data_IF_334391908800
#
_entry.id   IF_334391908800
#
_cell.length_a   1.000
_cell.length_b   1.000
_cell.length_c   1.000
_cell.angle_alpha   90.00
_cell.angle_beta   90.00
_cell.angle_gamma   90.00
#
_symmetry.space_group_name_H-M   'P 1'
#
loop_
_entity.id
_entity.type
_entity.pdbx_description
1 polymer ?
#
# COMPACT_ATOMS: atom_id res chain seq x y z
N UNK A 1 7.34 -19.08 9.43
CA UNK A 1 6.46 -20.24 9.59
C UNK A 1 5.75 -20.04 8.53
N UNK A 2 6.01 -21.24 6.95
CA UNK A 2 5.31 -20.46 5.92
C UNK A 2 5.30 -21.89 5.20
N UNK A 3 4.47 -22.99 6.11
CA UNK A 3 4.57 -24.89 5.72
C UNK A 3 3.03 -25.40 5.68
N UNK A 4 2.24 -24.35 4.51
CA UNK A 4 0.91 -24.57 4.53
C UNK A 4 0.19 -24.34 3.24
N UNK A 5 1.03 -24.00 1.81
CA UNK A 5 0.18 -23.69 0.50
C UNK A 5 -0.12 -24.87 0.25
N UNK A 6 0.42 -25.74 -0.11
CA UNK A 6 0.49 -26.98 -0.85
C UNK A 6 -0.81 -27.59 0.29
N UNK A 7 -0.48 -27.84 1.56
CA UNK A 7 -1.95 -29.17 1.47
C UNK A 7 -3.39 -28.51 2.24
N UNK A 8 -3.04 -27.06 1.98
CA UNK A 8 -4.67 -25.98 2.23
C UNK A 8 -5.12 -26.07 0.57
N UNK A 9 -4.60 -26.20 -0.41
CA UNK A 9 -4.79 -26.12 -1.85
C UNK A 9 -5.15 -28.23 -2.32
N UNK A 10 -4.62 -28.86 -1.45
CA UNK A 10 -4.98 -30.54 -1.87
C UNK A 10 -6.09 -30.82 -1.12
N UNK A 11 -6.45 -30.17 -0.37
CA UNK A 11 -7.25 -30.72 1.24
C UNK A 11 -8.87 -29.61 0.52
N UNK A 12 -8.84 -28.26 0.47
CA UNK A 12 -9.88 -27.73 -0.18
C UNK A 12 -10.34 -28.12 -1.65
N UNK A 13 -9.74 -29.21 -2.60
CA UNK A 13 -9.66 -29.42 -3.92
C UNK A 13 -10.44 -31.06 -3.30
N UNK A 14 -10.03 -31.67 -2.42
CA UNK A 14 -10.50 -33.01 -2.24
C UNK A 14 -12.24 -32.76 -1.32
N UNK A 15 -12.09 -31.59 -0.43
CA UNK A 15 -12.93 -31.56 0.26
C UNK A 15 -14.04 -30.76 -0.86
N UNK A 16 -14.23 -30.40 -1.56
CA UNK A 16 -14.98 -29.81 -2.46
C UNK A 16 -15.05 -30.24 -3.71
N UNK A 17 -14.35 -31.66 -4.24
CA UNK A 17 -14.77 -32.71 -4.55
C UNK A 17 -15.96 -33.73 -3.81
N UNK A 18 -15.40 -33.67 -2.48
CA UNK A 18 -16.13 -34.75 -1.78
C UNK A 18 -17.51 -33.82 -1.65
N UNK A 19 -17.91 -32.97 -1.72
CA UNK A 19 -18.89 -32.40 -1.46
C UNK A 19 -19.93 -32.24 -2.77
N UNK A 20 -19.15 -31.81 -3.97
CA UNK A 20 -19.96 -31.75 -5.08
C UNK A 20 -20.29 -33.74 -5.39
N UNK A 21 -20.05 -34.57 -5.11
CA UNK A 21 -20.50 -36.07 -5.21
C UNK A 21 -21.55 -35.84 -3.91
N UNK A 22 -21.52 -35.93 -2.90
CA UNK A 22 -22.41 -35.51 -2.30
C UNK A 22 -23.83 -34.47 -2.66
N UNK A 23 -24.05 -33.59 -3.43
CA UNK A 23 -24.88 -32.59 -4.23
C UNK A 23 -24.96 -33.92 -5.26
N UNK A 24 -24.61 -34.54 -5.78
CA UNK A 24 -25.02 -35.23 -6.71
C UNK A 24 -25.44 -36.24 -6.37
N UNK A 25 -24.82 -37.37 -5.30
CA UNK A 25 -25.88 -37.89 -4.71
C UNK A 25 -27.40 -37.40 -4.16
N UNK A 26 -27.23 -36.65 -3.67
CA UNK A 26 -28.67 -36.05 -2.65
C UNK A 26 -29.64 -36.26 -4.06
N UNK A 27 -29.71 -36.27 -5.14
CA UNK A 27 -30.96 -36.08 -6.41
C UNK A 27 -31.16 -37.50 -6.30
N UNK A 28 -30.24 -38.61 -6.17
CA UNK A 28 -30.81 -40.00 -5.97
C UNK A 28 -31.21 -40.52 -5.07
N UNK A 29 -30.91 -39.68 -3.47
CA UNK A 29 -31.19 -40.68 -2.30
C UNK A 29 -32.08 -39.03 -1.38
N UNK A 30 -33.57 -39.34 -1.15
CA UNK A 30 -34.23 -38.57 -1.38
C UNK A 30 -33.83 -37.54 0.38
N UNK A 31 -33.82 -38.89 1.40
CA UNK A 31 -32.78 -38.85 2.79
C UNK A 31 -31.79 -37.83 3.29
N UNK A 32 -30.82 -37.87 1.83
CA UNK A 32 -29.47 -36.99 1.80
C UNK A 32 -29.91 -35.85 1.53
N UNK A 33 -31.00 -35.22 0.97
CA UNK A 33 -31.27 -33.84 -0.36
C UNK A 33 -31.25 -33.33 1.15
N UNK A 34 -31.89 -32.88 1.89
CA UNK A 34 -32.35 -31.91 3.30
C UNK A 34 -30.89 -31.85 4.09
N UNK A 35 -30.19 -32.49 4.25
CA UNK A 35 -28.72 -32.21 5.01
C UNK A 35 -27.66 -31.52 4.15
N UNK A 36 -27.70 -32.13 2.74
CA UNK A 36 -26.74 -31.73 2.02
C UNK A 36 -27.08 -30.19 1.46
N UNK A 37 -28.03 -29.65 1.34
CA UNK A 37 -28.65 -28.68 0.72
C UNK A 37 -28.51 -27.30 2.26
N UNK A 38 -28.89 -28.30 3.67
CA UNK A 38 -28.38 -27.37 4.25
C UNK A 38 -26.99 -27.34 4.72
N UNK A 39 -26.30 -28.49 4.80
CA UNK A 39 -24.70 -28.02 4.52
C UNK A 39 -24.79 -26.77 3.52
N UNK A 40 -24.68 -27.26 2.29
CA UNK A 40 -24.74 -25.93 1.55
C UNK A 40 -25.17 -24.65 1.48
N UNK A 41 -25.94 -24.85 2.57
CA UNK A 41 -26.43 -23.17 2.54
C UNK A 41 -25.61 -22.82 4.38
N UNK A 42 -25.50 -23.70 4.91
CA UNK A 42 -24.92 -23.24 6.65
C UNK A 42 -23.53 -23.00 6.53
N UNK A 43 -22.47 -24.00 5.72
CA UNK A 43 -21.35 -23.58 5.78
C UNK A 43 -20.84 -22.30 4.85
N UNK A 44 -20.89 -21.88 4.44
CA UNK A 44 -20.57 -20.42 3.56
C UNK A 44 -21.45 -19.53 5.06
N UNK A 45 -22.68 -19.17 5.36
CA UNK A 45 -22.78 -18.55 6.64
C UNK A 45 -21.66 -18.95 7.79
N UNK A 46 -21.65 -19.58 8.08
CA UNK A 46 -20.84 -19.93 9.27
C UNK A 46 -19.14 -19.53 9.17
N UNK A 47 -19.04 -20.25 7.66
CA UNK A 47 -16.99 -19.57 7.18
C UNK A 47 -16.91 -18.32 6.70
N UNK A 48 -17.80 -17.90 6.21
CA UNK A 48 -17.44 -16.93 5.51
C UNK A 48 -17.27 -15.27 6.81
N UNK A 49 -17.90 -15.03 7.70
CA UNK A 49 -17.85 -14.24 8.89
C UNK A 49 -16.27 -14.70 9.32
N UNK A 50 -15.47 -15.94 9.36
CA UNK A 50 -14.15 -15.94 9.75
C UNK A 50 -13.23 -15.87 8.41
N UNK A 51 -13.62 -15.91 7.81
CA UNK A 51 -12.65 -15.77 6.68
C UNK A 51 -12.69 -14.28 6.20
N UNK A 52 -13.80 -13.51 6.12
CA UNK A 52 -14.17 -12.14 6.36
C UNK A 52 -12.80 -11.50 7.00
N UNK A 53 -13.02 -12.12 8.65
CA UNK A 53 -12.22 -11.43 9.39
C UNK A 53 -10.79 -11.48 9.52
N UNK A 54 -10.13 -12.57 8.97
CA UNK A 54 -8.91 -12.95 8.53
C UNK A 54 -8.49 -12.29 6.81
N UNK A 55 -9.17 -12.13 6.19
CA UNK A 55 -8.63 -11.48 4.87
C UNK A 55 -8.89 -10.03 5.64
N UNK A 56 -9.84 -9.39 6.21
CA UNK A 56 -9.64 -8.02 6.54
C UNK A 56 -8.47 -7.66 7.55
N UNK A 57 -8.08 -8.34 8.55
CA UNK A 57 -6.11 -8.96 9.22
C UNK A 57 -5.31 -8.96 8.48
N UNK A 58 -5.25 -9.57 7.62
CA UNK A 58 -4.25 -9.74 6.12
C UNK A 58 -4.01 -8.79 5.50
N UNK A 59 -5.38 -7.94 5.10
CA UNK A 59 -5.34 -6.73 3.93
C UNK A 59 -4.95 -5.76 5.01
N UNK A 60 -5.15 -5.41 6.17
CA UNK A 60 -4.57 -4.69 7.19
C UNK A 60 -2.89 -4.46 7.36
N UNK A 61 -2.74 -5.64 7.52
CA UNK A 61 -1.15 -5.66 7.48
C UNK A 61 -0.58 -5.91 6.42
N UNK A 62 -1.38 -6.14 5.30
CA UNK A 62 -0.03 -5.90 4.22
C UNK A 62 -0.03 -4.21 3.53
N UNK A 63 -1.04 -3.37 4.14
CA UNK A 63 -1.31 -2.01 3.98
C UNK A 63 -0.25 -1.37 4.90
N UNK A 64 0.03 -2.04 6.38
CA UNK A 64 0.88 -1.46 7.31
C UNK A 64 2.31 -1.59 6.37
N UNK A 65 2.92 -2.84 5.99
CA UNK A 65 3.86 -3.69 5.72
C UNK A 65 4.05 -2.38 4.30
N UNK A 66 3.25 -2.33 3.63
CA UNK A 66 3.46 -1.81 2.40
C UNK A 66 3.71 -0.05 2.79
N UNK A 67 3.26 0.34 3.78
CA UNK A 67 3.31 2.27 4.97
C UNK A 67 4.73 1.87 6.00
N UNK A 68 5.71 1.07 6.45
CA UNK A 68 6.33 1.00 6.88
C UNK A 68 7.61 0.53 6.09
N UNK A 69 7.63 -0.40 4.87
CA UNK A 69 8.03 -0.77 3.92
C UNK A 69 9.23 0.68 3.10
N UNK A 70 8.03 2.00 3.00
CA UNK A 70 7.96 3.11 2.54
C UNK A 70 8.84 4.20 3.02
N UNK A 71 8.10 3.90 4.52
CA UNK A 71 8.99 4.99 5.34
C UNK A 71 10.23 4.75 5.58
N UNK A 72 11.11 3.48 5.89
CA UNK A 72 12.36 3.01 5.65
C UNK A 72 12.81 3.41 4.23
N UNK A 73 12.70 3.16 3.45
CA UNK A 73 12.70 3.54 1.69
C UNK A 73 12.76 5.58 2.08
N UNK A 74 12.50 5.79 2.74
CA UNK A 74 12.60 7.43 2.84
C UNK A 74 13.42 7.85 4.50
N UNK A 75 13.97 6.83 4.47
CA UNK A 75 14.65 7.08 5.93
C UNK A 75 13.57 8.11 6.98
N UNK A 76 12.10 7.47 7.50
CA UNK A 76 11.42 7.83 8.65
C UNK A 76 11.13 7.01 9.58
N UNK A 77 10.97 6.96 10.20
CA UNK A 77 10.78 6.78 11.96
C UNK A 77 8.67 6.58 11.60
N UNK A 78 8.31 5.47 10.83
CA UNK A 78 7.06 5.07 11.37
C UNK A 78 6.83 4.14 12.54
N UNK A 79 6.60 4.65 13.33
CA UNK A 79 7.19 3.75 14.20
C UNK A 79 6.02 2.74 14.38
N UNK A 80 4.82 3.13 14.51
CA UNK A 80 2.98 2.40 14.73
C UNK A 80 3.45 1.75 13.44
N UNK A 81 3.77 1.86 12.23
CA UNK A 81 3.32 1.22 11.43
C UNK A 81 4.46 -0.60 11.62
N UNK A 82 6.02 0.32 11.77
CA UNK A 82 6.90 -0.59 11.69
C UNK A 82 7.29 -2.12 12.80
N UNK A 83 6.34 -1.88 13.80
CA UNK A 83 6.17 -2.79 14.94
C UNK A 83 4.84 -3.98 14.48
N UNK A 84 4.27 -3.72 13.18
CA UNK A 84 3.59 -4.59 12.69
C UNK A 84 4.35 -5.72 12.07
N UNK A 85 5.69 -5.20 11.11
CA UNK A 85 6.35 -6.09 10.67
C UNK A 85 7.08 -6.69 11.14
N UNK A 86 7.81 -6.31 12.23
CA UNK A 86 9.14 -6.04 13.36
C UNK A 86 8.71 -6.21 14.71
N UNK A 87 9.20 -7.53 15.38
CA UNK A 87 8.78 -7.42 16.96
C UNK A 87 9.72 -6.70 17.54
N UNK A 88 10.96 -5.80 17.18
CA UNK A 88 11.36 -4.59 17.19
C UNK A 88 11.96 -3.53 16.78
N UNK A 89 11.08 -2.64 16.32
CA UNK A 89 11.24 -1.78 14.88
C UNK A 89 12.73 -0.77 15.56
N UNK A 90 12.92 -0.79 16.37
CA UNK A 90 14.11 0.07 16.83
C UNK A 90 15.84 -0.55 16.07
N UNK A 91 15.72 -2.48 16.38
CA UNK A 91 16.63 -2.92 15.85
C UNK A 91 16.88 -2.60 14.73
N UNK A 92 15.77 -2.14 13.28
CA UNK A 92 15.58 -2.08 12.00
C UNK A 92 16.29 -0.61 12.01
N UNK A 93 15.92 0.26 12.08
CA UNK A 93 16.12 1.83 12.08
C UNK A 93 17.69 1.59 12.27
N UNK A 94 18.46 0.67 13.45
CA UNK A 94 19.49 0.35 13.33
C UNK A 94 20.57 -0.29 12.45
N UNK A 95 19.87 -1.46 11.61
CA UNK A 95 20.56 -2.18 11.07
C UNK A 95 20.23 -1.83 9.98
N UNK A 96 19.09 -1.35 9.48
CA UNK A 96 19.00 -0.96 7.45
C UNK A 96 19.82 0.15 6.97
N UNK A 97 20.76 1.20 7.79
CA UNK A 97 21.43 1.61 7.35
C UNK A 97 23.19 0.65 7.35
N UNK A 98 23.29 0.02 7.69
CA UNK A 98 24.27 -1.16 8.52
C UNK A 98 24.41 -1.95 7.16
N UNK A 99 22.86 -2.62 6.56
CA UNK A 99 23.21 -3.37 5.66
C UNK A 99 23.51 -2.27 3.99
N UNK A 100 22.99 -1.02 4.21
CA UNK A 100 22.88 -0.04 2.64
C UNK A 100 24.28 -0.15 2.71
N UNK A 101 25.05 0.59 3.64
CA UNK A 101 26.25 0.82 3.76
C UNK A 101 27.16 -0.31 3.22
N UNK A 102 26.96 -1.44 3.62
CA UNK A 102 27.61 -2.69 2.83
C UNK A 102 26.70 -3.03 1.34
N UNK A 103 26.46 -2.41 0.65
CA UNK A 103 25.27 -2.33 -0.74
C UNK A 103 24.76 -3.77 -0.61
N UNK A 104 23.71 -4.62 0.37
CA UNK A 104 23.07 -5.85 0.36
C UNK A 104 22.28 -5.29 0.47
N UNK A 105 21.59 -4.17 -0.12
CA UNK A 105 20.16 -3.55 -0.50
C UNK A 105 20.33 -4.11 -1.99
N UNK A 106 21.37 -4.36 -3.44
CA UNK A 106 21.55 -5.14 -4.33
C UNK A 106 20.25 -5.30 -5.09
N UNK A 107 19.34 -5.84 -4.41
CA UNK A 107 18.05 -6.40 -4.84
C UNK A 107 17.19 -5.10 -5.03
N UNK A 108 16.99 -3.80 -4.70
CA UNK A 108 15.91 -3.30 -4.21
C UNK A 108 16.26 -2.11 -5.28
N UNK A 109 15.49 -1.41 -6.06
CA UNK A 109 15.40 -0.38 -6.82
C UNK A 109 15.94 0.63 -6.82
N UNK A 110 16.43 0.83 -5.32
CA UNK A 110 17.74 1.80 -4.80
C UNK A 110 17.09 3.40 -4.65
N UNK A 111 15.55 3.34 -4.78
CA UNK A 111 14.25 4.60 -4.73
C UNK A 111 15.13 5.66 -3.55
N UNK A 112 15.46 4.91 -2.52
CA UNK A 112 16.11 5.93 -1.12
C UNK A 112 17.64 6.64 -1.87
N UNK A 113 18.54 6.20 -2.56
CA UNK A 113 19.26 6.86 -3.38
C UNK A 113 18.76 8.34 -4.24
N UNK A 114 18.11 8.27 -4.50
CA UNK A 114 17.27 9.12 -5.22
C UNK A 114 16.84 10.50 -4.10
N UNK A 115 16.74 10.17 -2.75
CA UNK A 115 16.45 11.49 -2.00
C UNK A 115 17.67 12.29 -1.69
N UNK A 116 17.58 13.58 -1.80
CA UNK A 116 18.41 14.70 -1.37
C UNK A 116 19.19 14.95 -2.78
N UNK A 117 18.64 13.99 -3.93
CA UNK A 117 19.40 14.69 -5.12
C UNK A 117 18.06 15.94 -6.24
N UNK A 118 18.90 16.43 -7.07
CA UNK A 118 18.14 17.25 -8.11
C UNK A 118 17.47 16.14 -9.02
N UNK A 119 16.26 16.87 -9.71
CA UNK A 119 15.12 16.06 -10.24
C UNK A 119 16.20 16.24 -12.05
N UNK A 120 16.99 16.93 -11.98
CA UNK A 120 17.62 17.34 -13.61
C UNK A 120 18.90 16.18 -13.06
N UNK A 121 19.68 15.95 -12.01
CA UNK A 121 20.82 15.17 -12.21
C UNK A 121 19.84 13.77 -12.28
N UNK A 122 19.40 13.27 -11.41
CA UNK A 122 18.81 12.08 -11.31
C UNK A 122 17.99 11.92 -12.80
N UNK A 123 17.01 12.01 -13.36
CA UNK A 123 16.51 11.56 -14.66
C UNK A 123 17.13 12.54 -15.66
N UNK A 124 18.03 12.78 -15.98
CA UNK A 124 18.87 14.12 -17.39
C UNK A 124 17.75 14.35 -17.68
N UNK A 125 17.29 15.43 -17.18
CA UNK A 125 15.99 15.94 -17.86
C UNK A 125 15.12 15.86 -18.57
N UNK A 126 14.61 14.13 -18.53
CA UNK A 126 13.99 13.36 -19.80
C UNK A 126 12.67 13.56 -18.95
N UNK A 127 11.60 13.79 -19.41
CA UNK A 127 10.41 14.39 -19.33
C UNK A 127 9.54 13.62 -20.41
N UNK A 128 8.43 13.34 -20.21
CA UNK A 128 7.23 13.18 -20.60
C UNK A 128 6.21 13.44 -20.12
N UNK A 129 4.89 13.53 -21.75
CA UNK A 129 3.77 13.84 -20.95
C UNK A 129 2.86 12.39 -20.54
N UNK A 130 2.38 12.38 -19.26
CA UNK A 130 1.39 11.14 -18.66
C UNK A 130 -0.41 11.72 -18.90
N UNK A 131 -0.44 12.88 -18.76
CA UNK A 131 -1.64 13.22 -18.18
C UNK A 131 -1.88 13.07 -16.82
N UNK A 132 -0.85 13.42 -16.18
CA UNK A 132 -0.86 12.82 -14.57
C UNK A 132 -1.74 13.83 -13.65
N UNK A 133 -3.02 12.75 -13.34
CA UNK A 133 -4.20 13.35 -12.58
C UNK A 133 -3.96 12.84 -11.01
N UNK A 134 -4.55 13.47 -10.23
CA UNK A 134 -4.83 13.03 -8.95
C UNK A 134 -5.28 14.22 -7.87
N UNK A 135 -4.80 13.44 -6.65
CA UNK A 135 -4.65 14.36 -5.16
C UNK A 135 -3.89 13.44 -4.32
N UNK A 136 -2.97 14.65 -3.63
CA UNK A 136 -2.26 14.14 -2.87
C UNK A 136 -2.18 15.02 -1.44
N UNK A 137 -2.10 14.25 -0.23
CA UNK A 137 -1.87 15.15 1.39
C UNK A 137 -1.10 14.59 2.12
N UNK A 138 -0.59 15.15 2.83
CA UNK A 138 0.20 15.17 4.28
C UNK A 138 -0.79 14.25 4.95
N UNK A 139 -0.67 13.43 5.63
CA UNK A 139 -1.57 12.83 6.55
C UNK A 139 -1.47 12.31 8.12
N UNK A 140 0.09 12.66 7.99
CA UNK A 140 0.72 12.64 9.32
C UNK A 140 2.14 12.99 9.47
N UNK A 141 2.24 13.64 10.22
CA UNK A 141 4.09 14.12 10.70
C UNK A 141 4.21 13.20 11.23
N UNK A 142 5.58 12.39 11.16
CA UNK A 142 6.75 11.41 11.76
C UNK A 142 7.79 11.83 11.79
N UNK A 143 9.08 11.22 12.62
CA UNK A 143 10.10 11.73 13.02
C UNK A 143 10.86 11.39 11.26
N UNK A 144 12.08 11.99 11.28
CA UNK A 144 13.09 11.29 10.37
C UNK A 144 14.00 10.30 11.02
N UNK A 145 15.13 10.10 10.71
CA UNK A 145 16.13 8.88 11.08
C UNK A 145 17.30 10.00 11.49
N UNK A 146 17.56 11.41 11.11
CA UNK A 146 18.33 11.98 11.87
C UNK A 146 17.26 13.41 12.27
N UNK A 147 16.27 12.95 12.89
CA UNK A 147 15.18 13.57 14.30
C UNK A 147 14.77 14.85 13.50
N UNK A 148 14.88 15.30 12.39
CA UNK A 148 14.19 16.40 11.57
C UNK A 148 12.69 15.73 11.43
N UNK A 149 11.71 16.64 11.63
CA UNK A 149 10.35 16.28 10.75
C UNK A 149 10.22 15.95 9.45
N UNK A 150 9.46 14.78 9.67
CA UNK A 150 8.96 14.27 7.94
C UNK A 150 7.59 14.20 8.20
N UNK A 151 6.97 13.86 6.89
CA UNK A 151 5.77 13.96 6.51
C UNK A 151 5.25 13.10 6.01
N UNK A 152 4.05 11.95 6.57
CA UNK A 152 3.58 10.88 5.10
C UNK A 152 2.54 11.67 4.55
N UNK A 153 2.49 10.82 3.40
CA UNK A 153 1.63 11.44 2.41
C UNK A 153 0.71 10.14 1.69
N UNK A 154 -0.04 10.37 1.53
CA UNK A 154 -1.52 9.81 0.94
C UNK A 154 -1.77 10.34 -0.07
N UNK A 155 -2.14 9.77 -1.57
CA UNK A 155 -2.58 10.59 -2.38
C UNK A 155 -3.05 9.16 -3.64
N UNK A 156 -3.96 9.66 -4.71
CA UNK A 156 -4.61 9.46 -5.60
C UNK A 156 -3.51 9.78 -7.28
N UNK A 157 -3.07 9.04 -8.15
CA UNK A 157 -2.39 9.59 -9.27
C UNK A 157 -2.51 8.40 -10.10
N UNK A 158 -3.12 8.51 -11.75
CA UNK A 158 -3.88 8.43 -12.46
C UNK A 158 -3.01 8.51 -13.88
N UNK A 159 -2.65 8.19 -14.93
CA UNK A 159 -2.14 8.67 -16.18
C UNK A 159 -3.29 8.70 -17.19
N UNK A 160 -3.08 8.45 -17.96
CA UNK A 160 -3.70 8.80 -19.37
C UNK A 160 -4.33 7.50 -19.55
N UNK A 161 -3.84 6.32 -19.47
CA UNK A 161 -4.16 5.22 -19.52
C UNK A 161 -5.30 4.50 -18.00
N UNK A 162 -5.43 5.29 -17.35
CA UNK A 162 -6.10 4.71 -16.38
C UNK A 162 -5.23 4.50 -15.38
N UNK A 163 -3.89 3.87 -15.63
CA UNK A 163 -2.95 3.08 -15.25
C UNK A 163 -2.41 4.23 -13.69
N UNK A 164 -1.92 3.43 -12.76
CA UNK A 164 -1.55 3.99 -11.11
C UNK A 164 0.42 3.98 -11.89
N UNK A 165 0.71 5.12 -11.95
CA UNK A 165 2.23 5.09 -11.73
C UNK A 165 2.86 3.66 -10.58
N UNK A 166 3.58 3.06 -11.17
CA UNK A 166 4.33 2.55 -9.95
C UNK A 166 4.77 3.28 -8.95
N UNK A 167 6.49 4.16 -9.52
CA UNK A 167 7.14 4.76 -8.61
C UNK A 167 6.71 6.49 -8.87
N UNK A 168 6.72 6.82 -7.83
CA UNK A 168 6.12 9.00 -7.60
C UNK A 168 7.33 8.81 -7.15
N UNK A 169 7.94 10.38 -7.22
CA UNK A 169 8.70 11.22 -6.52
C UNK A 169 8.14 12.24 -6.04
N UNK A 170 8.63 12.98 -4.52
CA UNK A 170 7.92 13.79 -4.16
C UNK A 170 8.90 15.13 -4.13
N UNK A 171 8.77 16.19 -5.02
CA UNK A 171 9.82 17.31 -5.21
C UNK A 171 9.06 18.43 -4.46
N UNK A 172 10.33 19.21 -3.89
CA UNK A 172 10.36 20.37 -3.19
C UNK A 172 10.40 21.69 -4.29
N UNK A 173 10.28 22.95 -4.26
CA UNK A 173 9.94 23.96 -5.07
C UNK A 173 11.23 24.35 -5.84
N UNK A 174 12.64 23.81 -5.03
CA UNK A 174 13.42 23.82 -5.80
C UNK A 174 13.92 22.51 -6.48
N UNK A 175 13.32 21.82 -7.14
CA UNK A 175 13.24 20.59 -7.76
C UNK A 175 14.43 19.34 -6.91
N UNK A 176 14.61 19.95 -5.83
CA UNK A 176 15.23 18.27 -5.33
C UNK A 176 14.34 17.69 -4.66
N UNK A 177 14.27 16.01 -4.62
CA UNK A 177 13.48 15.29 -4.45
C UNK A 177 13.86 14.79 -2.79
N UNK A 178 12.44 15.11 -2.09
CA UNK A 178 12.34 15.32 -0.41
C UNK A 178 11.99 14.13 -0.66
N UNK A 179 11.74 12.73 -1.06
CA UNK A 179 11.04 11.21 -1.16
C UNK A 179 10.52 11.27 -2.45
N UNK A 180 10.14 9.52 -2.09
CA UNK A 180 9.52 8.53 -2.85
C UNK A 180 7.80 8.02 -2.57
N UNK A 181 7.17 8.25 -3.19
CA UNK A 181 6.16 7.18 -2.88
C UNK A 181 5.58 6.15 -4.10
N UNK A 182 5.41 4.83 -3.52
CA UNK A 182 4.77 3.70 -4.56
C UNK A 182 2.83 3.57 -4.82
N UNK A 183 2.99 2.91 -5.65
CA UNK A 183 1.73 2.86 -5.82
C UNK A 183 1.02 1.64 -4.50
N UNK A 184 -0.09 1.29 -4.30
CA UNK A 184 -0.24 0.80 -2.83
C UNK A 184 -1.41 -0.34 -4.15
N UNK A 185 -1.16 -1.46 -3.64
CA UNK A 185 -2.04 -2.49 -3.79
C UNK A 185 -3.40 -2.67 -3.57
N UNK A 186 -3.69 -1.50 -2.40
CA UNK A 186 -4.79 -1.64 -1.70
C UNK A 186 -5.84 -0.79 -3.21
N UNK A 187 -6.01 -1.38 -3.55
CA UNK A 187 -7.75 -1.40 -4.81
C UNK A 187 -8.66 -1.03 -3.83
N UNK A 188 -9.20 0.18 -4.15
CA UNK A 188 -10.68 0.79 -3.76
C UNK A 188 -12.15 -0.25 -4.17
N UNK A 189 -11.52 -0.33 -5.29
CA UNK A 189 -13.33 -1.31 -5.59
C UNK A 189 -12.86 -2.62 -4.75
N UNK A 190 -11.74 -3.28 -4.69
CA UNK A 190 -11.80 -4.55 -3.59
C UNK A 190 -12.27 -4.25 -2.17
N UNK A 191 -11.41 -2.90 -1.76
CA UNK A 191 -11.93 -2.45 -0.46
C UNK A 191 -13.18 -2.18 -0.30
N UNK A 192 -14.36 -1.63 -1.33
CA UNK A 192 -15.96 -0.92 -1.31
C UNK A 192 -16.40 -2.50 -1.26
N UNK A 193 -16.21 -3.36 -2.60
CA UNK A 193 -17.01 -4.32 -2.78
C UNK A 193 -17.09 -5.50 -1.40
N UNK A 194 -15.94 -5.89 -1.23
CA UNK A 194 -15.47 -7.25 -0.36
C UNK A 194 -15.19 -6.61 1.18
N UNK A 195 -14.81 -5.59 1.19
CA UNK A 195 -14.11 -5.12 2.84
C UNK A 195 -15.20 -3.68 3.35
N UNK A 196 -16.16 -3.56 2.44
CA UNK A 196 -17.47 -2.91 2.89
C UNK A 196 -16.89 -0.77 3.67
N UNK A 197 -15.57 -0.76 2.81
CA UNK A 197 -14.99 0.23 2.84
C UNK A 197 -14.40 0.82 4.31
N UNK A 198 -13.49 -0.56 4.62
CA UNK A 198 -13.51 -0.50 6.26
C UNK A 198 -11.35 0.08 6.11
N UNK A 199 -11.21 0.15 4.94
CA UNK A 199 -9.87 0.52 4.22
C UNK A 199 -9.81 2.07 3.56
N UNK A 200 -10.71 2.33 3.75
CA UNK A 200 -11.25 4.16 3.20
C UNK A 200 -10.28 5.07 3.64
N UNK A 201 -9.89 4.59 5.05
CA UNK A 201 -8.64 5.35 5.82
C UNK A 201 -7.41 6.13 4.65
N UNK A 202 -7.17 4.93 3.93
CA UNK A 202 -5.86 4.97 2.63
C UNK A 202 -6.68 5.42 1.48
N UNK A 203 -7.90 5.46 1.29
CA UNK A 203 -8.36 6.42 0.10
C UNK A 203 -9.59 7.28 0.27
N UNK A 204 -9.21 8.63 0.01
CA UNK A 204 -9.68 9.86 0.02
C UNK A 204 -10.90 9.77 -0.32
N UNK A 205 -10.65 9.38 -1.47
CA UNK A 205 -12.34 9.32 -2.31
C UNK A 205 -12.65 7.69 -2.61
N UNK A 206 -14.07 7.62 -1.76
CA UNK A 206 -14.75 6.04 -1.98
C UNK A 206 -15.27 6.17 -3.57
N UNK A 207 -15.13 6.87 -4.60
CA UNK A 207 -15.36 6.71 -5.77
C UNK A 207 -14.62 6.49 -7.02
N UNK A 208 -12.61 6.82 -6.10
CA UNK A 208 -12.05 6.52 -7.29
C UNK A 208 -11.59 5.14 -7.15
N UNK A 209 -11.35 4.51 -8.29
CA UNK A 209 -10.85 3.03 -8.58
C UNK A 209 -9.26 2.93 -8.60
N UNK A 210 -8.67 2.40 -7.76
CA UNK A 210 -7.59 1.63 -7.89
C UNK A 210 -5.99 2.70 -7.27
N UNK A 211 -6.43 3.47 -7.43
CA UNK A 211 -5.26 4.62 -7.67
C UNK A 211 -4.31 5.16 -6.59
N UNK A 212 -4.54 4.24 -5.64
CA UNK A 212 -3.56 5.07 -4.36
C UNK A 212 -2.24 4.52 -4.45
N UNK A 213 -1.48 5.88 -3.81
CA UNK A 213 -0.37 5.29 -3.62
C UNK A 213 -0.18 6.11 -2.01
N UNK A 214 1.11 5.72 -1.28
CA UNK A 214 1.76 6.11 -0.30
C UNK A 214 3.30 6.02 -0.25
N UNK A 215 3.98 7.27 0.74
CA UNK A 215 5.15 7.85 0.48
C UNK A 215 5.48 8.83 2.02
N UNK A 216 6.80 9.29 1.81
CA UNK A 216 7.08 9.86 2.97
C UNK A 216 7.77 11.52 2.30
N UNK A 217 7.94 12.63 3.16
CA UNK A 217 8.97 13.36 2.94
C UNK A 217 9.74 13.43 3.80
N UNK A 218 10.60 13.79 3.52
CA UNK A 218 11.79 13.38 4.54
C UNK A 218 12.17 15.18 4.31
N UNK A 219 12.29 15.79 5.90
CA UNK A 219 12.56 17.35 6.23
C UNK A 219 11.74 17.85 5.84
N UNK A 220 10.43 17.86 6.16
CA UNK A 220 9.55 17.79 5.91
C UNK A 220 9.04 19.65 6.40
N UNK A 221 9.06 20.94 5.36
CA UNK A 221 8.51 22.10 5.47
C UNK A 221 7.41 21.85 5.12
N UNK A 222 6.34 23.04 6.16
CA UNK A 222 4.78 23.09 5.87
C UNK A 222 5.04 24.32 4.97
N UNK A 223 5.83 25.20 4.60
CA UNK A 223 5.95 26.07 3.97
C UNK A 223 5.96 26.19 2.42
N UNK A 224 6.84 24.34 2.55
CA UNK A 224 6.85 24.22 1.21
C UNK A 224 5.55 23.86 -0.16
N UNK A 225 5.36 24.20 -1.16
CA UNK A 225 5.27 23.48 -1.74
C UNK A 225 5.21 22.27 -2.91
N UNK A 226 4.72 21.41 -2.16
CA UNK A 226 5.59 20.00 -2.56
C UNK A 226 5.03 19.40 -4.04
N UNK A 227 5.31 19.23 -4.73
CA UNK A 227 4.68 17.84 -6.44
C UNK A 227 5.13 16.77 -5.94
N UNK A 228 3.79 16.18 -6.47
CA UNK A 228 4.19 14.51 -6.77
C UNK A 228 4.41 14.43 -8.50
N UNK A 229 5.16 14.09 -9.30
CA UNK A 229 5.42 13.40 -10.51
C UNK A 229 5.87 11.85 -10.50
N UNK A 230 4.94 11.22 -11.28
CA UNK A 230 5.49 9.66 -11.96
C UNK A 230 6.86 9.93 -12.37
N UNK A 231 7.51 8.99 -11.95
CA UNK A 231 8.77 8.43 -12.30
C UNK A 231 9.00 7.37 -12.71
N UNK A 232 8.17 6.67 -13.62
CA UNK A 232 8.31 5.89 -13.65
C UNK A 232 9.42 5.39 -15.44
N UNK A 233 9.85 4.40 -15.51
CA UNK A 233 10.89 4.23 -16.57
C UNK A 233 12.01 5.48 -16.95
N UNK A 234 12.08 5.89 -15.72
CA UNK A 234 13.34 6.77 -14.87
C UNK A 234 12.70 8.37 -16.12
N UNK A 235 11.76 8.25 -16.04
CA UNK A 235 11.41 9.59 -16.97
C UNK A 235 10.34 10.43 -15.98
N UNK A 236 10.51 11.51 -16.12
CA UNK A 236 9.47 12.29 -15.14
C UNK A 236 8.29 12.69 -15.87
N UNK A 237 7.24 12.69 -15.63
CA UNK A 237 6.07 13.23 -15.97
C UNK A 237 6.11 14.37 -15.82
N UNK A 238 5.48 15.10 -16.91
CA UNK A 238 5.65 16.88 -16.76
C UNK A 238 4.43 17.16 -15.80
N UNK A 239 3.42 17.08 -16.04
CA UNK A 239 2.53 17.05 -14.96
C UNK A 239 2.58 16.91 -13.42
N UNK A 240 1.79 17.54 -12.37
CA UNK A 240 2.81 17.96 -11.26
C UNK A 240 1.31 17.30 -10.20
N UNK A 241 1.26 16.35 -9.66
CA UNK A 241 0.26 16.62 -8.32
C UNK A 241 0.46 17.70 -7.05
N UNK A 242 -0.18 18.83 -6.85
CA UNK A 242 0.35 19.32 -5.47
C UNK A 242 0.08 18.47 -4.43
N UNK A 243 1.21 18.45 -3.59
CA UNK A 243 1.11 17.76 -2.45
C UNK A 243 0.46 18.89 -1.26
N UNK A 244 -0.93 18.74 -1.03
CA UNK A 244 -1.93 19.48 -0.02
C UNK A 244 -1.37 19.72 1.22
N UNK A 245 -1.26 20.44 2.51
CA UNK A 245 -1.20 20.26 3.78
C UNK A 245 -2.62 20.13 4.33
N UNK A 246 -2.32 19.04 5.39
CA UNK A 246 -3.95 19.59 5.79
C UNK A 246 -3.96 20.37 6.73
N UNK A 247 -5.02 21.41 6.34
CA UNK A 247 -5.70 22.31 7.26
C UNK A 247 -6.16 22.26 8.74
N UNK A 248 -5.22 22.53 9.64
CA UNK A 248 -5.49 21.60 10.82
C UNK A 248 -6.62 21.87 11.35
N UNK A 249 -7.27 20.41 11.38
CA UNK A 249 -8.87 20.42 12.26
C UNK A 249 -8.58 21.03 13.37
N UNK A 250 -9.11 22.18 13.33
CA UNK A 250 -9.51 23.59 14.99
C UNK A 250 -9.87 22.51 15.71
N UNK A 251 -8.97 22.04 16.68
CA UNK A 251 -8.72 21.58 18.04
C UNK A 251 -10.22 22.23 18.81
N UNK A 252 -11.29 21.93 18.79
CA UNK A 252 -12.45 22.42 19.74
C UNK A 252 -11.99 22.24 21.04
N UNK A 253 -11.49 23.18 22.01
CA UNK A 253 -11.41 22.83 23.40
C UNK A 253 -12.61 22.97 24.20
#
# INVERSE_FOLDING_TARGET
>A
MATAPRFLFWSTLFWTGLFLIAIQRADSKPWLRSPVYLAALALPVLMFPQHYKTGVARRWGMSLAESAAMSLVNETKGEQMTKVLFRDPSQIYHVAPQLRARRLDMFTDGLQDWIGLSETNLFGGRHKPERLTGDCSVTALVQGDDGLEAARVIGQASTKENSIPERLVIVDPTGVVRGVARSSTMSSIINRVFYLDKFSQFSRNPRATGNGFVGYIRDYNPQFQYAVRSADDETLSEEKIPVRVPIAKATKL
#
